data_IF_043636894414
#
_entry.id   IF_043636894414
#
_cell.length_a   1.000
_cell.length_b   1.000
_cell.length_c   1.000
_cell.angle_alpha   90.00
_cell.angle_beta   90.00
_cell.angle_gamma   90.00
#
_symmetry.space_group_name_H-M   'P 1'
#
loop_
_entity.id
_entity.type
_entity.pdbx_description
1 polymer ?
#
# COMPACT_ATOMS: atom_id res chain seq x y z
N UNK A 1 -10.32 2.69 -8.72
CA UNK A 1 -9.30 1.71 -8.26
C UNK A 1 -9.90 1.06 -6.90
N UNK A 2 -9.70 -0.21 -6.07
CA UNK A 2 -10.38 -1.18 -5.61
C UNK A 2 -10.11 -0.24 -3.95
N UNK A 3 -8.58 -0.09 -3.61
CA UNK A 3 -8.66 0.37 -2.74
C UNK A 3 -9.03 1.29 -1.79
N UNK A 4 -10.29 2.47 -2.40
CA UNK A 4 -10.84 3.28 -2.49
C UNK A 4 -11.55 3.10 -1.47
N UNK A 5 -11.94 1.35 -1.67
CA UNK A 5 -13.46 1.30 -0.32
C UNK A 5 -13.09 1.47 0.94
N UNK A 6 -11.52 1.35 1.38
CA UNK A 6 -11.09 2.13 2.45
C UNK A 6 -11.34 3.02 3.36
N UNK A 7 -11.75 3.88 2.66
CA UNK A 7 -12.18 5.41 2.54
C UNK A 7 -13.68 5.36 3.44
N UNK A 8 -14.63 4.30 2.36
CA UNK A 8 -15.82 3.82 2.78
C UNK A 8 -15.91 3.10 4.22
N UNK A 9 -15.47 2.32 4.31
CA UNK A 9 -15.23 1.31 5.66
C UNK A 9 -14.72 2.52 6.94
N UNK A 10 -14.38 3.70 6.54
CA UNK A 10 -13.79 4.46 7.25
C UNK A 10 -14.75 5.24 7.77
N UNK A 11 -15.30 5.68 6.68
CA UNK A 11 -16.69 6.66 6.82
C UNK A 11 -17.58 5.87 7.63
N UNK A 12 -18.33 4.67 7.14
CA UNK A 12 -19.16 3.83 7.92
C UNK A 12 -18.75 3.50 9.85
N UNK A 13 -17.24 3.71 10.13
CA UNK A 13 -17.03 3.36 11.33
C UNK A 13 -17.10 4.56 11.92
N UNK A 14 -16.96 5.66 11.26
CA UNK A 14 -16.82 7.57 12.06
C UNK A 14 -18.50 7.92 12.21
N UNK A 15 -19.79 7.35 11.25
CA UNK A 15 -20.89 7.40 11.13
C UNK A 15 -21.39 6.64 12.41
N UNK A 16 -20.89 5.76 12.91
CA UNK A 16 -21.30 4.73 13.95
C UNK A 16 -20.61 5.05 15.37
N UNK A 17 -19.58 6.30 15.58
CA UNK A 17 -18.81 6.66 16.15
C UNK A 17 -18.44 5.92 16.57
N UNK A 18 -17.38 5.07 16.27
CA UNK A 18 -16.38 4.17 15.87
C UNK A 18 -15.02 4.41 15.88
N UNK A 19 -14.08 5.09 16.36
CA UNK A 19 -12.88 4.89 16.10
C UNK A 19 -11.44 3.79 16.10
N UNK A 20 -10.94 3.24 15.18
CA UNK A 20 -9.83 2.43 14.96
C UNK A 20 -8.57 2.92 16.38
N UNK A 21 -8.47 2.33 17.23
CA UNK A 21 -7.56 2.66 17.74
C UNK A 21 -6.23 2.50 17.45
N UNK A 22 -5.66 1.73 16.94
CA UNK A 22 -4.85 1.35 15.87
C UNK A 22 -5.49 1.38 14.04
N UNK A 23 -4.36 1.48 13.35
CA UNK A 23 -4.59 1.04 11.67
C UNK A 23 -3.53 0.24 11.44
N UNK A 24 -3.41 -1.01 11.30
CA UNK A 24 -1.96 -1.99 10.07
C UNK A 24 -2.26 -1.65 9.02
N UNK A 25 -1.37 -1.13 7.64
CA UNK A 25 -1.65 -0.99 6.50
C UNK A 25 -0.70 -1.79 5.73
N UNK A 26 -0.94 -2.45 4.68
CA UNK A 26 -0.42 -2.53 3.33
C UNK A 26 -0.74 -2.16 1.73
N UNK A 27 -0.01 -0.89 0.97
CA UNK A 27 -0.40 -0.87 -0.15
C UNK A 27 -1.17 0.78 -0.14
N UNK A 28 -2.32 0.45 -0.52
CA UNK A 28 -3.43 1.60 -0.82
C UNK A 28 -3.96 1.58 0.69
N UNK A 29 -3.91 0.33 1.48
CA UNK A 29 -4.58 0.56 2.65
C UNK A 29 -3.69 1.17 3.65
N UNK A 30 -2.28 1.39 3.40
CA UNK A 30 -1.43 2.35 4.36
C UNK A 30 -1.69 4.01 3.56
N UNK A 31 -2.18 3.92 2.76
CA UNK A 31 -2.30 5.21 1.74
C UNK A 31 -2.90 5.73 2.71
N UNK A 32 -4.21 5.29 2.59
CA UNK A 32 -5.98 5.71 3.38
C UNK A 32 -5.43 5.88 5.10
N UNK A 33 -4.80 4.96 5.48
CA UNK A 33 -4.49 5.03 6.53
C UNK A 33 -3.89 5.99 6.94
N UNK A 34 -3.00 6.35 6.66
CA UNK A 34 -2.00 7.52 6.93
C UNK A 34 -2.39 8.50 6.54
N UNK A 35 -3.41 9.01 5.41
CA UNK A 35 -3.97 10.24 5.00
C UNK A 35 -5.01 10.53 6.15
N UNK A 36 -5.91 9.67 6.71
CA UNK A 36 -6.69 9.51 7.85
C UNK A 36 -6.23 10.16 9.15
N UNK A 37 -4.89 9.17 9.11
CA UNK A 37 -3.97 9.23 10.81
C UNK A 37 -3.83 10.89 11.08
N UNK A 38 -3.04 11.24 9.53
CA UNK A 38 -2.31 12.80 9.20
C UNK A 38 -3.64 13.73 9.49
N UNK A 39 -5.09 13.87 9.97
CA UNK A 39 -5.97 14.31 10.12
C UNK A 39 -7.02 14.82 8.81
N UNK A 40 -6.50 14.17 7.94
CA UNK A 40 -7.56 14.30 6.64
C UNK A 40 -8.82 13.69 7.26
N UNK A 41 -9.90 14.91 6.71
CA UNK A 41 -11.27 14.51 7.22
C UNK A 41 -11.98 13.28 5.86
N UNK A 42 -12.81 12.59 6.06
CA UNK A 42 -13.52 11.46 5.23
C UNK A 42 -14.16 12.51 4.26
N UNK A 43 -14.48 13.62 4.32
CA UNK A 43 -14.83 14.26 3.08
C UNK A 43 -14.23 14.51 1.93
N UNK A 44 -12.87 15.05 2.78
CA UNK A 44 -11.64 15.16 1.61
C UNK A 44 -11.37 13.84 1.12
N UNK A 45 -11.28 13.26 2.10
CA UNK A 45 -10.52 11.27 1.03
C UNK A 45 -11.50 11.36 0.80
N UNK A 46 -12.91 11.11 0.20
CA UNK A 46 -13.94 10.66 -0.04
C UNK A 46 -13.85 11.44 -1.65
N UNK A 47 -13.28 12.46 -1.80
CA UNK A 47 -13.52 13.89 -2.61
C UNK A 47 -12.44 13.60 -3.45
N UNK A 48 -10.79 13.57 -2.65
CA UNK A 48 -9.61 12.85 -3.62
C UNK A 48 -10.07 11.15 -3.89
N UNK A 49 -10.68 10.26 -3.59
CA UNK A 49 -11.23 8.98 -3.83
C UNK A 49 -12.01 9.12 -5.68
N UNK A 50 -12.75 10.05 -5.44
CA UNK A 50 -13.85 10.69 -6.56
C UNK A 50 -12.96 10.89 -7.45
N UNK A 51 -12.08 11.69 -7.60
CA UNK A 51 -11.28 12.42 -8.49
C UNK A 51 -10.29 11.82 -9.07
N UNK A 52 -9.48 10.73 -8.38
CA UNK A 52 -8.08 10.50 -8.70
C UNK A 52 -8.23 8.97 -9.54
N UNK A 53 -7.73 9.14 -10.71
CA UNK A 53 -7.58 8.52 -11.97
C UNK A 53 -6.27 7.04 -11.71
N UNK A 54 -6.40 5.97 -12.58
CA UNK A 54 -4.97 5.37 -12.85
C UNK A 54 -3.34 5.95 -13.31
N UNK A 55 -4.20 6.91 -14.32
CA UNK A 55 -3.23 7.80 -15.42
C UNK A 55 -3.09 8.73 -13.93
N UNK A 56 -3.32 9.30 -13.44
CA UNK A 56 -2.84 10.50 -12.47
C UNK A 56 -1.89 9.30 -10.75
N UNK A 57 -1.44 8.57 -10.81
CA UNK A 57 -0.86 7.58 -10.02
C UNK A 57 0.29 6.90 -11.07
N UNK A 58 0.10 6.42 -12.17
CA UNK A 58 0.48 5.47 -12.66
C UNK A 58 1.06 6.31 -14.29
N UNK A 59 1.97 6.80 -13.92
CA UNK A 59 2.59 7.60 -15.17
C UNK A 59 3.67 6.72 -15.71
N UNK A 60 4.16 6.45 -17.33
CA UNK A 60 4.58 5.78 -17.39
C UNK A 60 5.73 5.98 -17.78
N UNK A 61 7.00 5.34 -17.45
CA UNK A 61 8.57 5.73 -17.43
C UNK A 61 8.78 5.51 -18.99
N UNK A 62 8.49 6.00 -19.87
CA UNK A 62 8.63 6.18 -21.72
C UNK A 62 10.32 6.56 -21.94
N UNK A 63 11.03 7.00 -21.09
CA UNK A 63 12.04 7.73 -21.53
C UNK A 63 13.45 6.15 -20.69
N UNK A 64 13.04 5.58 -19.64
CA UNK A 64 13.72 5.00 -18.67
C UNK A 64 13.67 3.56 -19.37
N UNK A 65 12.47 2.95 -20.17
CA UNK A 65 12.23 1.43 -20.84
C UNK A 65 13.06 1.75 -22.31
N UNK A 66 12.86 2.75 -23.10
CA UNK A 66 13.79 3.29 -23.91
C UNK A 66 15.14 3.12 -23.68
N UNK A 67 16.05 4.01 -23.07
CA UNK A 67 17.22 3.76 -22.79
C UNK A 67 17.55 2.85 -21.69
N UNK A 68 17.03 2.20 -20.74
CA UNK A 68 17.61 1.05 -19.40
C UNK A 68 16.92 -0.24 -20.26
N UNK A 69 16.07 -0.35 -21.12
CA UNK A 69 15.15 -1.29 -21.40
C UNK A 69 15.33 -2.26 -20.28
N UNK A 70 15.68 -4.05 -20.23
CA UNK A 70 15.78 -4.48 -18.59
C UNK A 70 15.71 -4.67 -17.40
N UNK A 71 17.11 -2.74 -17.51
CA UNK A 71 17.95 -2.67 -16.37
C UNK A 71 16.71 -1.34 -15.98
N UNK A 72 15.82 -1.33 -16.44
CA UNK A 72 14.90 -0.28 -15.97
C UNK A 72 14.28 -0.70 -15.05
N UNK A 73 14.38 -0.21 -13.46
CA UNK A 73 13.54 -0.88 -12.31
C UNK A 73 11.93 -0.90 -12.10
N UNK A 74 11.67 -0.20 -13.03
CA UNK A 74 9.94 0.12 -12.91
C UNK A 74 9.46 0.18 -14.27
N UNK A 75 8.22 0.01 -14.31
CA UNK A 75 7.11 0.47 -15.45
C UNK A 75 6.89 2.02 -15.64
N UNK A 76 6.57 2.31 -14.34
CA UNK A 76 6.26 3.52 -14.37
C UNK A 76 7.17 4.82 -13.24
N UNK A 77 6.87 5.89 -13.32
CA UNK A 77 7.43 7.25 -12.57
C UNK A 77 7.09 7.27 -10.91
N UNK A 78 8.39 7.42 -10.12
CA UNK A 78 7.88 7.68 -8.92
C UNK A 78 7.11 9.10 -8.02
N UNK A 79 7.03 9.92 -9.74
CA UNK A 79 7.02 10.98 -9.50
C UNK A 79 5.28 11.70 -8.63
N UNK A 80 4.50 10.74 -9.91
CA UNK A 80 2.97 11.24 -9.34
C UNK A 80 2.23 10.62 -8.00
N UNK A 81 3.15 9.20 -7.59
CA UNK A 81 2.93 8.95 -6.22
C UNK A 81 3.63 9.60 -5.24
N UNK A 82 4.14 10.31 -5.24
CA UNK A 82 5.23 10.74 -4.17
C UNK A 82 4.46 12.25 -4.08
N UNK A 83 4.20 12.98 -5.15
CA UNK A 83 3.11 13.81 -4.96
C UNK A 83 1.73 14.12 -4.37
N UNK A 84 1.47 13.16 -4.19
CA UNK A 84 0.10 12.53 -4.13
C UNK A 84 0.33 12.27 -2.15
N UNK A 85 1.15 11.09 -2.24
CA UNK A 85 1.34 10.96 -0.72
C UNK A 85 1.45 12.28 -0.10
N UNK A 86 2.74 13.26 -0.78
CA UNK A 86 3.04 14.51 0.06
C UNK A 86 1.58 15.52 0.48
N UNK A 87 1.01 15.33 -0.72
CA UNK A 87 -0.45 16.19 -0.46
C UNK A 87 -0.88 15.59 0.94
N UNK A 88 -0.74 14.25 0.98
CA UNK A 88 -2.69 13.69 1.77
C UNK A 88 -1.40 14.14 3.33
N UNK A 89 -0.29 13.38 3.30
CA UNK A 89 0.37 13.25 4.76
C UNK A 89 1.47 14.03 5.04
N UNK A 90 1.94 15.04 3.97
CA UNK A 90 2.95 15.99 4.71
C UNK A 90 4.24 15.34 5.05
N UNK A 91 4.73 16.36 5.67
CA UNK A 91 6.52 16.10 6.27
C UNK A 91 6.35 15.48 8.01
N UNK A 92 5.34 14.55 7.92
CA UNK A 92 5.30 13.69 9.41
C UNK A 92 5.79 12.64 9.28
N UNK A 93 6.61 12.46 10.64
CA UNK A 93 6.91 11.08 11.13
C UNK A 93 5.55 10.17 11.81
N UNK A 94 5.78 9.47 12.00
CA UNK A 94 4.44 8.05 12.73
C UNK A 94 3.76 8.93 13.75
N UNK A 95 5.13 9.58 14.65
CA UNK A 95 4.73 9.91 16.15
C UNK A 95 3.96 11.97 15.87
N UNK A 96 3.73 12.31 14.96
CA UNK A 96 3.11 13.47 13.97
C UNK A 96 1.80 13.05 14.17
N UNK A 97 1.38 11.98 14.23
CA UNK A 97 0.15 11.10 13.79
C UNK A 97 -1.02 11.39 14.64
N UNK A 98 -2.50 11.86 14.22
CA UNK A 98 -3.44 12.06 15.17
C UNK A 98 -3.90 10.21 16.03
N UNK A 99 -3.97 9.52 14.98
CA UNK A 99 -3.73 8.23 15.19
C UNK A 99 -3.08 6.70 14.65
N UNK A 100 -2.73 5.97 15.91
CA UNK A 100 -1.48 4.79 15.88
C UNK A 100 -1.21 4.27 14.14
N UNK A 101 -0.69 4.22 13.56
CA UNK A 101 -0.31 3.88 11.99
C UNK A 101 0.63 2.78 11.91
N UNK A 102 0.75 1.72 11.23
CA UNK A 102 1.49 0.67 11.06
C UNK A 102 1.44 0.68 9.67
N UNK A 103 2.81 0.70 8.72
CA UNK A 103 2.75 0.33 7.54
C UNK A 103 3.71 -0.96 7.27
N UNK A 104 3.26 -1.53 6.48
CA UNK A 104 4.04 -3.01 5.99
C UNK A 104 4.92 -2.59 4.97
N UNK A 105 6.04 -3.53 5.07
CA UNK A 105 6.88 -3.22 3.82
C UNK A 105 7.91 -4.34 4.03
N UNK A 106 8.59 -4.87 2.25
CA UNK A 106 9.37 -5.65 2.53
C UNK A 106 10.95 -5.30 1.65
N UNK A 107 12.03 -5.63 3.03
CA UNK A 107 12.98 -5.10 2.49
C UNK A 107 13.45 -6.31 1.07
N UNK A 108 13.75 -5.77 -0.10
CA UNK A 108 13.93 -6.52 -1.65
C UNK A 108 14.87 -7.18 -1.36
N UNK A 109 16.17 -6.69 -0.36
CA UNK A 109 17.48 -7.65 -0.65
C UNK A 109 17.51 -8.95 -0.01
N UNK A 110 16.89 -8.62 1.37
CA UNK A 110 16.47 -9.84 2.30
C UNK A 110 15.37 -10.41 2.63
N UNK A 111 14.67 -10.05 1.96
CA UNK A 111 13.20 -10.62 2.10
C UNK A 111 12.43 -10.31 3.19
N UNK A 112 12.80 -9.98 4.02
CA UNK A 112 12.10 -8.99 5.47
C UNK A 112 11.30 -8.00 5.58
N UNK A 113 10.34 -8.57 6.07
CA UNK A 113 9.22 -7.38 6.67
C UNK A 113 9.52 -6.49 7.37
N UNK A 114 9.13 -5.22 6.85
CA UNK A 114 9.53 -4.59 8.47
C UNK A 114 8.26 -3.67 8.31
N UNK A 115 7.71 -3.71 9.76
CA UNK A 115 6.54 -2.61 9.97
C UNK A 115 6.68 -1.19 10.60
N UNK A 116 6.63 -0.76 9.80
CA UNK A 116 6.75 0.92 10.42
C UNK A 116 5.98 1.65 11.04
N UNK A 117 6.33 2.36 11.89
CA UNK A 117 5.75 3.15 13.00
C UNK A 117 5.72 2.29 14.20
N UNK A 118 6.02 1.41 14.43
CA UNK A 118 6.46 0.48 15.53
C UNK A 118 7.47 1.26 16.46
N UNK A 119 7.86 0.80 17.47
CA UNK A 119 8.92 1.45 18.50
C UNK A 119 10.39 1.44 17.66
N UNK A 120 11.19 2.60 17.67
CA UNK A 120 12.32 2.28 17.03
C UNK A 120 12.53 2.23 15.65
N UNK A 121 11.44 1.84 14.92
CA UNK A 121 10.60 2.39 13.24
C UNK A 121 9.60 3.10 12.78
N UNK A 122 9.89 4.43 13.71
CA UNK A 122 8.53 5.21 13.80
C UNK A 122 9.22 6.82 13.63
N UNK A 123 10.56 7.17 13.75
CA UNK A 123 11.04 8.69 13.07
C UNK A 123 11.24 8.76 11.88
N UNK A 124 10.75 7.60 10.87
CA UNK A 124 10.72 7.49 9.53
C UNK A 124 9.92 8.33 8.90
N UNK A 125 9.91 9.14 7.99
CA UNK A 125 8.70 10.50 7.07
C UNK A 125 7.95 9.23 6.41
N UNK A 126 6.94 9.50 7.18
CA UNK A 126 5.46 8.25 6.84
C UNK A 126 5.37 8.31 5.30
N UNK A 127 5.67 9.46 4.79
CA UNK A 127 5.60 9.55 3.26
C UNK A 127 6.90 8.00 2.41
N UNK A 128 7.26 8.28 3.19
CA UNK A 128 8.57 7.08 2.89
C UNK A 128 8.11 5.68 2.85
N UNK A 129 7.81 5.47 4.20
CA UNK A 129 7.27 4.43 4.53
C UNK A 129 6.00 3.59 3.74
N UNK A 130 5.07 4.86 3.68
CA UNK A 130 3.71 4.78 2.80
C UNK A 130 3.99 4.31 0.80
N UNK A 131 5.23 5.15 0.27
CA UNK A 131 5.60 4.73 -0.95
C UNK A 131 5.95 3.67 -0.70
N UNK A 132 6.82 3.11 -0.31
CA UNK A 132 7.70 1.98 -0.07
C UNK A 132 6.46 0.94 -0.20
N UNK A 133 5.45 0.97 0.57
CA UNK A 133 4.19 0.19 0.68
C UNK A 133 3.43 -0.02 -0.24
N UNK A 134 3.55 0.71 -1.14
CA UNK A 134 2.95 0.80 -2.66
C UNK A 134 3.76 0.46 -3.75
N UNK A 135 5.15 0.28 -3.06
CA UNK A 135 6.07 0.59 -4.48
C UNK A 135 6.12 -0.94 -4.92
N UNK A 136 5.05 -1.82 -5.91
CA UNK A 136 4.95 -3.00 -6.06
C UNK A 136 5.62 -3.64 -7.00
N UNK A 137 6.98 -4.46 -6.80
CA UNK A 137 7.82 -4.41 -7.77
C UNK A 137 7.28 -4.76 -9.52
N UNK A 138 8.40 -4.38 -9.96
CA UNK A 138 8.08 -4.23 -11.71
C UNK A 138 7.06 -2.73 -11.78
N UNK A 139 6.54 -2.10 -11.36
CA UNK A 139 5.60 -1.17 -11.22
C UNK A 139 5.76 0.16 -11.13
N UNK A 140 6.63 0.10 -9.71
CA UNK A 140 6.99 1.43 -8.81
C UNK A 140 8.72 0.71 -8.60
N UNK A 141 9.80 1.67 -8.47
CA UNK A 141 10.99 1.24 -8.07
C UNK A 141 11.21 1.24 -6.39
N UNK A 142 12.08 0.64 -5.90
CA UNK A 142 11.56 0.45 -4.60
C UNK A 142 12.39 1.57 -4.12
N UNK A 143 11.60 1.91 -2.79
CA UNK A 143 11.92 2.73 -2.13
C UNK A 143 13.48 2.86 -1.23
N UNK A 144 13.74 3.86 -1.47
CA UNK A 144 15.41 3.53 0.19
C UNK A 144 14.92 4.79 1.54
N UNK A 145 15.18 3.45 2.21
CA UNK A 145 14.83 4.12 3.58
C UNK A 145 16.33 3.50 4.42
N UNK A 146 16.73 4.93 4.92
CA UNK A 146 18.31 4.49 5.96
C UNK A 146 19.48 3.52 4.79
N UNK A 147 19.79 3.65 3.61
CA UNK A 147 20.33 2.97 3.09
C UNK A 147 19.96 1.20 2.58
N UNK A 148 18.50 0.94 2.59
CA UNK A 148 17.91 -0.30 2.76
C UNK A 148 17.00 0.37 1.69
N UNK A 149 16.50 -1.15 0.30
CA UNK A 149 15.49 -1.07 -0.34
C UNK A 149 14.31 -1.59 -0.35
N UNK A 150 13.49 -1.04 0.17
CA UNK A 150 11.97 -1.69 0.00
C UNK A 150 10.75 -1.56 -0.56
N UNK A 151 10.01 -2.71 -0.67
CA UNK A 151 8.81 -2.19 -1.78
C UNK A 151 7.71 -3.10 -1.06
N UNK A 152 6.41 -3.08 -1.93
CA UNK A 152 5.32 -2.86 -1.37
C UNK A 152 5.22 -3.98 -0.41
N UNK A 153 4.72 -4.37 0.91
CA UNK A 153 4.81 -5.83 1.81
C UNK A 153 3.85 -6.62 1.21
N UNK A 154 2.45 -6.07 0.74
CA UNK A 154 2.06 -7.02 0.13
C UNK A 154 2.43 -8.28 -0.87
N UNK A 155 3.71 -8.33 -0.82
CA UNK A 155 4.81 -9.65 -1.83
C UNK A 155 4.76 -10.51 -0.24
N UNK A 156 4.54 -10.29 0.53
CA UNK A 156 4.82 -11.18 1.57
C UNK A 156 3.25 -11.20 2.32
N UNK A 157 2.71 -9.61 2.66
CA UNK A 157 1.76 -9.96 3.68
C UNK A 157 0.98 -8.71 3.35
N UNK A 158 -0.27 -9.38 2.28
CA UNK A 158 -1.34 -8.57 2.18
C UNK A 158 -2.41 -7.78 2.62
N UNK A 159 -2.60 -8.14 3.57
CA UNK A 159 -3.21 -8.10 4.64
C UNK A 159 -3.13 -8.95 6.31
N UNK A 160 -2.47 -7.64 6.84
CA UNK A 160 -1.81 -7.92 7.95
C UNK A 160 -2.28 -8.12 9.53
N UNK A 161 -3.19 -9.02 9.35
CA UNK A 161 -4.01 -9.89 10.68
C UNK A 161 -3.30 -9.67 11.93
N UNK A 162 -2.54 -10.89 11.27
CA UNK A 162 -1.10 -11.30 12.44
C UNK A 162 -0.72 -10.50 13.04
N UNK A 163 0.05 -9.16 12.09
CA UNK A 163 0.25 -7.95 12.97
C UNK A 163 -0.83 -7.48 14.19
N UNK A 164 -1.81 -6.86 13.74
CA UNK A 164 -2.78 -6.43 14.59
C UNK A 164 -2.99 -7.56 15.66
N UNK A 165 -3.05 -8.33 15.69
CA UNK A 165 -3.23 -9.31 16.72
C UNK A 165 -1.85 -9.37 17.23
N UNK A 166 -0.76 -9.42 17.09
CA UNK A 166 0.65 -9.31 17.85
C UNK A 166 1.07 -8.07 18.61
N UNK A 167 -0.23 -7.16 18.18
CA UNK A 167 0.46 -6.13 19.16
C UNK A 167 -0.93 -5.90 20.09
N UNK A 168 -1.77 -6.86 20.31
CA UNK A 168 -2.58 -6.78 21.09
C UNK A 168 -4.37 -6.62 20.91
N UNK A 169 -4.48 -6.42 19.74
CA UNK A 169 -6.09 -6.03 19.48
C UNK A 169 -6.88 -6.62 19.82
N UNK A 170 -8.05 -6.83 20.77
CA UNK A 170 -9.07 -7.37 21.09
C UNK A 170 -9.80 -7.77 19.59
N UNK A 171 -10.05 -6.73 19.06
CA UNK A 171 -11.37 -6.96 17.69
C UNK A 171 -10.30 -6.39 16.46
N UNK A 172 -10.35 -7.17 15.64
CA UNK A 172 -9.97 -6.43 14.17
C UNK A 172 -10.81 -7.27 13.33
N UNK A 173 -10.98 -5.45 12.85
CA UNK A 173 -11.77 -5.01 11.34
C UNK A 173 -11.08 -5.64 10.36
N UNK A 174 -10.91 -6.69 9.45
CA UNK A 174 -9.62 -7.30 8.22
C UNK A 174 -11.02 -6.21 7.26
N UNK A 175 -10.28 -5.87 6.04
CA UNK A 175 -10.91 -4.82 5.28
C UNK A 175 -9.92 -5.89 4.12
N UNK A 176 -10.35 -6.63 3.45
CA UNK A 176 -10.19 -7.34 1.87
C UNK A 176 -10.69 -6.58 0.73
N UNK A 177 -10.19 -5.77 -0.14
CA UNK A 177 -10.32 -5.64 -1.30
C UNK A 177 -9.80 -6.13 -2.66
N UNK A 178 -9.25 -7.41 -2.07
CA UNK A 178 -8.96 -8.16 -3.47
C UNK A 178 -10.35 -8.87 -3.88
N UNK A 179 -10.70 -8.08 -5.28
CA UNK A 179 -11.89 -8.35 -5.52
C UNK A 179 -11.02 -10.05 -6.45
N UNK A 180 -11.77 -11.34 -5.81
CA UNK A 180 -11.90 -12.23 -6.70
C UNK A 180 -12.79 -12.02 -7.56
N UNK A 181 -12.28 -12.72 -9.00
CA UNK A 181 -13.55 -13.02 -10.37
C UNK A 181 -13.45 -11.66 -11.06
N UNK A 182 -12.64 -11.36 -11.88
CA UNK A 182 -12.43 -11.12 -13.31
C UNK A 182 -12.04 -12.14 -13.78
N UNK A 183 -12.36 -12.78 -14.64
CA UNK A 183 -11.87 -13.62 -15.82
C UNK A 183 -11.56 -12.21 -16.63
N UNK A 184 -9.67 -12.47 -16.68
CA UNK A 184 -8.95 -11.31 -18.06
C UNK A 184 -9.05 -12.40 -18.57
N UNK A 185 -9.25 -12.00 -20.23
CA UNK A 185 -9.11 -12.40 -21.43
C UNK A 185 -7.71 -12.19 -21.59
N UNK A 186 -7.42 -12.27 -22.58
CA UNK A 186 -6.31 -12.08 -23.53
C UNK A 186 -4.79 -11.38 -22.51
N UNK A 187 -4.56 -11.68 -21.38
CA UNK A 187 -3.24 -11.04 -20.64
C UNK A 187 -2.01 -11.53 -21.64
N UNK A 188 -1.91 -12.51 -22.32
CA UNK A 188 -1.04 -13.04 -22.60
C UNK A 188 -0.66 -12.36 -23.83
N UNK A 189 -2.05 -11.84 -24.54
CA UNK A 189 -1.73 -10.45 -25.83
C UNK A 189 -0.63 -8.81 -25.49
N UNK A 190 -1.10 -8.68 -23.76
CA UNK A 190 -0.97 -7.77 -23.49
C UNK A 190 0.35 -7.27 -23.21
N UNK A 191 1.52 -8.26 -23.28
CA UNK A 191 2.72 -8.60 -23.42
C UNK A 191 3.33 -8.36 -21.75
N UNK A 192 5.01 -8.55 -22.13
CA UNK A 192 5.54 -8.92 -20.51
C UNK A 192 4.92 -8.39 -19.21
N UNK A 193 5.02 -7.18 -18.91
CA UNK A 193 4.58 -6.12 -18.02
C UNK A 193 3.13 -6.46 -17.56
N UNK A 194 1.91 -6.81 -18.36
CA UNK A 194 0.69 -7.48 -18.55
C UNK A 194 0.23 -8.95 -17.32
N UNK A 195 1.59 -9.34 -18.11
CA UNK A 195 1.66 -11.30 -17.75
C UNK A 195 2.27 -11.12 -16.66
N UNK A 196 3.28 -10.27 -15.95
CA UNK A 196 3.99 -10.32 -14.85
C UNK A 196 3.51 -9.63 -13.52
N UNK A 197 2.66 -8.79 -14.24
CA UNK A 197 1.93 -8.48 -13.40
C UNK A 197 0.39 -9.43 -12.77
N UNK A 198 0.05 -9.82 -13.77
CA UNK A 198 -1.45 -11.11 -13.43
C UNK A 198 -0.34 -12.26 -12.54
N UNK A 199 0.71 -12.71 -12.74
CA UNK A 199 1.23 -13.97 -12.03
C UNK A 199 1.76 -12.88 -10.56
N UNK A 200 2.36 -12.24 -10.38
CA UNK A 200 2.55 -11.30 -8.87
C UNK A 200 0.79 -11.07 -8.25
N UNK A 201 0.16 -10.64 -8.95
CA UNK A 201 -1.75 -10.96 -8.48
C UNK A 201 -1.65 -12.14 -8.26
N UNK A 202 -1.47 -13.11 -8.56
CA UNK A 202 -1.85 -14.35 -8.48
C UNK A 202 -1.26 -15.34 -6.99
N UNK A 203 -0.19 -15.10 -7.46
CA UNK A 203 0.46 -15.62 -5.93
C UNK A 203 0.42 -14.78 -5.13
N UNK A 204 0.23 -13.09 -5.00
CA UNK A 204 -0.42 -12.21 -3.61
C UNK A 204 -1.94 -12.75 -2.90
N UNK A 205 -2.34 -13.39 -3.91
CA UNK A 205 -3.52 -13.61 -3.38
C UNK A 205 -3.33 -14.96 -2.78
N UNK A 206 -2.96 -16.36 -3.71
CA UNK A 206 -2.67 -17.67 -3.24
C UNK A 206 -1.90 -17.12 -1.67
N UNK A 207 -1.64 -16.92 -1.05
CA UNK A 207 -0.54 -16.33 -0.22
C UNK A 207 -1.47 -16.01 0.73
N UNK A 208 -2.27 -14.70 0.51
CA UNK A 208 -3.57 -13.94 1.52
C UNK A 208 -4.46 -15.44 1.46
N UNK A 209 -4.96 -16.15 0.89
CA UNK A 209 -5.79 -17.06 0.61
C UNK A 209 -5.20 -18.24 1.87
N UNK A 210 -3.87 -18.90 1.45
CA UNK A 210 -3.08 -19.75 2.75
C UNK A 210 -3.04 -19.37 3.94
N UNK A 211 -2.75 -18.00 4.31
CA UNK A 211 -2.67 -17.15 5.81
C UNK A 211 -4.24 -16.97 6.28
N UNK A 212 -5.48 -16.88 5.35
CA UNK A 212 -6.61 -16.31 5.66
C UNK A 212 -7.22 -17.69 6.63
N UNK A 213 -6.75 -18.90 5.84
CA UNK A 213 -6.95 -20.15 6.08
C UNK A 213 -6.31 -21.05 7.70
N UNK A 214 -5.32 -20.13 8.55
CA UNK A 214 -4.83 -20.69 9.53
C UNK A 214 -5.45 -19.60 10.50
N UNK A 215 -6.91 -18.79 10.08
CA UNK A 215 -7.06 -17.69 10.73
C UNK A 215 -8.74 -18.04 11.02
N UNK A 216 -9.53 -19.32 9.99
CA UNK A 216 -10.70 -19.23 10.20
C UNK A 216 -10.84 -21.19 10.66
#
# INVERSE_FOLDING_TARGET
>A
MKGLAHVGVLQALTERGLVPAQIVGTSVGALVGAAWSAGRSIAELRDIAVALRRKDIFAVAHADMAFKRMRSPALFRREPLDLLIHKLVGDRTFQDLHHPLVVNTVDVNSGMQVFWGLDGLDEVPVRDAVFASCALPGYLPPREIRGRFYVDGATVDNLPVGTARILGADMILAVDVSASNAFRADTQEEGFAAVFARATEIAMQALLELRLSEWT
#
